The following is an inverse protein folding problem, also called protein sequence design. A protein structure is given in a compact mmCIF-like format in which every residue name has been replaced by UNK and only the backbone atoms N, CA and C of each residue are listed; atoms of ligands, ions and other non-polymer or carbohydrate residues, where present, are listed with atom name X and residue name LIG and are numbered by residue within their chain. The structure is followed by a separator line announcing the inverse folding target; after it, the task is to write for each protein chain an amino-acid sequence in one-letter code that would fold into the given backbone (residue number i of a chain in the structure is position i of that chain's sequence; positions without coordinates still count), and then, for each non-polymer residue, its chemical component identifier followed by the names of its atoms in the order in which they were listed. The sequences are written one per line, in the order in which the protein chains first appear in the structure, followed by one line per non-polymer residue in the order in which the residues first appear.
data_IF_258128764597
#
_entry.id   IF_258128764597
#
_cell.length_a   1.000
_cell.length_b   1.000
_cell.length_c   1.000
_cell.angle_alpha   90.00
_cell.angle_beta   90.00
_cell.angle_gamma   90.00
#
_symmetry.space_group_name_H-M   'P 1'
#
loop_
_entity.id
_entity.type
_entity.pdbx_description
1 polymer ?
#
# COMPACT_ATOMS: atom_id res chain seq x y z
N UNK A 1 -9.79 6.25 12.31
CA UNK A 1 -10.04 5.17 11.34
C UNK A 1 -9.02 4.71 10.86
N UNK A 2 -8.35 3.15 10.96
CA UNK A 2 -7.42 2.64 10.20
C UNK A 2 -7.20 1.53 9.56
N UNK A 3 -6.60 1.96 8.16
CA UNK A 3 -7.29 0.62 6.98
C UNK A 3 -5.12 0.12 6.77
N UNK A 4 -5.54 -1.20 6.80
CA UNK A 4 -4.47 -2.25 6.29
C UNK A 4 -4.56 -2.77 4.71
N UNK A 5 -3.44 -2.82 3.88
CA UNK A 5 -3.60 -2.68 2.22
C UNK A 5 -2.34 -3.81 2.36
N UNK A 6 -2.42 -5.14 1.63
CA UNK A 6 -1.71 -6.02 1.15
C UNK A 6 -1.60 -6.43 -0.17
N UNK A 7 -0.41 -5.96 -1.20
CA UNK A 7 -0.58 -6.71 -2.49
C UNK A 7 0.64 -7.16 -2.69
N UNK A 8 0.40 -8.49 -2.95
CA UNK A 8 1.61 -9.63 -3.39
C UNK A 8 2.06 -9.72 -5.02
N UNK A 9 1.59 -8.85 -5.34
CA UNK A 9 2.19 -8.23 -6.91
C UNK A 9 2.14 -7.05 -7.38
N UNK A 10 2.91 -7.00 -9.01
CA UNK A 10 3.22 -5.28 -9.32
C UNK A 10 1.49 -4.72 -9.43
N UNK A 11 0.91 -5.72 -10.09
CA UNK A 11 -0.39 -5.08 -10.18
C UNK A 11 -1.44 -5.00 -9.00
N UNK A 12 -1.31 -5.80 -8.43
CA UNK A 12 -1.75 -5.17 -6.52
C UNK A 12 -1.43 -3.95 -6.07
N UNK A 13 -0.13 -3.60 -6.42
CA UNK A 13 1.22 -2.51 -6.19
C UNK A 13 0.32 -1.51 -6.43
N UNK A 14 -0.37 -1.27 -7.74
CA UNK A 14 -0.83 -0.17 -8.44
C UNK A 14 -2.09 0.20 -8.13
N UNK A 15 -2.62 -0.96 -7.97
CA UNK A 15 -4.29 -0.91 -7.47
C UNK A 15 -4.68 -0.17 -5.86
N UNK A 16 -3.45 -1.00 -4.92
CA UNK A 16 -3.25 -0.71 -3.79
C UNK A 16 -2.87 0.85 -2.99
N UNK A 17 -1.77 1.48 -4.24
CA UNK A 17 -1.75 2.87 -4.36
C UNK A 17 -2.83 3.96 -4.87
N UNK A 18 -3.50 3.25 -5.64
CA UNK A 18 -4.60 3.99 -6.39
C UNK A 18 -5.64 4.62 -4.98
N UNK A 19 -6.27 3.04 -4.47
CA UNK A 19 -6.72 2.83 -3.22
C UNK A 19 -6.43 3.97 -2.38
N UNK A 20 -5.20 3.62 -1.42
CA UNK A 20 -4.55 4.20 -0.92
C UNK A 20 -5.03 5.98 -1.19
N UNK A 21 -4.57 6.55 -2.25
CA UNK A 21 -4.95 8.00 -2.65
C UNK A 21 -6.32 8.65 -2.19
N UNK A 22 -7.05 6.90 -2.78
CA UNK A 22 -8.64 7.90 -3.01
C UNK A 22 -8.97 7.93 -1.26
N UNK A 23 -8.90 6.68 -0.22
CA UNK A 23 -9.01 6.92 1.00
C UNK A 23 -8.57 8.27 1.48
N UNK A 24 -7.46 9.00 0.96
CA UNK A 24 -6.43 9.83 1.31
C UNK A 24 -7.23 11.06 1.31
N UNK A 25 -7.67 11.10 0.34
CA UNK A 25 -8.83 12.36 -0.46
C UNK A 25 -10.12 12.02 0.27
N UNK A 26 -10.76 11.16 0.52
CA UNK A 26 -11.91 11.55 1.34
C UNK A 26 -11.73 11.33 2.85
N UNK A 27 -11.14 10.82 3.49
CA UNK A 27 -10.52 11.06 4.61
C UNK A 27 -9.26 11.79 4.90
N UNK A 28 -8.73 12.77 4.75
CA UNK A 28 -7.23 13.03 5.17
C UNK A 28 -6.72 12.38 6.39
N UNK A 29 -7.13 12.36 7.40
CA UNK A 29 -7.31 11.54 8.60
C UNK A 29 -6.56 10.17 8.85
N UNK A 30 -7.30 9.36 7.91
CA UNK A 30 -7.30 8.42 8.06
C UNK A 30 -5.78 7.38 7.83
N UNK A 31 -5.63 6.61 8.73
CA UNK A 31 -4.12 6.10 8.97
C UNK A 31 -4.22 4.65 8.05
N UNK A 32 -2.94 4.56 7.22
CA UNK A 32 -2.75 3.52 5.94
C UNK A 32 -1.48 2.91 6.64
N UNK A 33 -1.42 1.56 6.58
CA UNK A 33 -0.76 0.72 6.46
C UNK A 33 -0.70 -0.40 5.90
N UNK A 34 0.47 -0.75 5.48
CA UNK A 34 0.52 -2.25 4.15
C UNK A 34 2.05 -3.09 4.20
N UNK A 35 1.59 -3.80 3.03
CA UNK A 35 2.58 -4.45 2.14
C UNK A 35 1.84 -4.69 0.88
N UNK A 36 3.66 -3.57 0.03
CA UNK A 36 3.22 -3.83 -1.23
C UNK A 36 4.50 -3.73 -1.90
N UNK A 37 4.40 -2.71 -2.98
CA UNK A 37 5.66 -2.08 -3.71
C UNK A 37 6.36 -0.56 -3.41
N UNK A 38 6.64 -0.42 -4.38
CA UNK A 38 7.27 1.05 -4.41
C UNK A 38 6.07 1.80 -4.28
N UNK A 39 5.14 1.87 -4.95
CA UNK A 39 3.76 2.36 -5.72
C UNK A 39 3.09 2.78 -4.54
N UNK A 40 3.13 1.75 -4.15
CA UNK A 40 2.22 1.78 -2.06
C UNK A 40 2.82 3.13 -1.12
N UNK A 41 4.27 2.26 -1.52
CA UNK A 41 5.44 3.29 -0.47
C UNK A 41 5.32 4.91 -0.62
N UNK A 42 4.81 4.94 -1.84
CA UNK A 42 4.96 6.59 -2.67
C UNK A 42 3.70 7.12 -1.97
N UNK A 43 2.73 6.18 -1.49
CA UNK A 43 1.35 7.32 -1.18
C UNK A 43 1.42 7.38 0.49
N UNK A 44 2.15 7.61 1.18
CA UNK A 44 2.08 7.34 2.59
C UNK A 44 1.79 5.95 3.11
N UNK A 45 1.20 4.78 2.83
CA UNK A 45 1.72 3.78 3.22
C UNK A 45 3.15 3.05 3.94
N UNK A 46 3.38 3.29 5.20
CA UNK A 46 4.36 2.65 5.90
C UNK A 46 4.09 1.09 5.22
N UNK A 47 5.42 0.46 4.50
CA UNK A 47 5.77 -0.34 3.68
C UNK A 47 6.03 -1.69 5.28
N UNK A 48 5.52 -2.60 5.86
CA UNK A 48 5.78 -3.36 7.22
C UNK A 48 7.06 -4.32 6.11
N UNK A 49 6.90 -4.33 4.66
CA UNK A 49 7.79 -5.31 4.17
C UNK A 49 7.60 -5.36 2.72
N UNK A 50 8.79 -4.80 2.14
CA UNK A 50 8.81 -4.85 0.22
C UNK A 50 8.38 -6.01 -0.11
N UNK A 51 7.55 -5.51 -1.47
CA UNK A 51 7.55 -7.15 -2.19
C UNK A 51 7.98 -7.92 -3.00
N UNK A 52 9.35 -7.14 -3.11
CA UNK A 52 10.54 -8.37 -3.35
C UNK A 52 10.78 -9.34 -2.38
N UNK A 53 10.94 -8.60 -1.02
CA UNK A 53 11.16 -9.55 -0.17
C UNK A 53 10.91 -10.72 0.08
N UNK A 54 9.76 -10.93 -0.26
CA UNK A 54 8.28 -12.20 -0.47
C UNK A 54 8.71 -13.24 -1.89
N UNK A 55 10.03 -12.95 -2.33
CA UNK A 55 9.87 -13.55 -3.66
C UNK A 55 10.93 -14.76 -3.83
N UNK A 56 11.39 -14.83 -2.56
CA UNK A 56 11.72 -16.45 -2.24
C UNK A 56 11.42 -17.57 -2.64
N UNK A 57 11.27 -17.76 -3.72
CA UNK A 57 11.32 -19.16 -4.26
C UNK A 57 12.13 -19.65 -5.48
#
# INVERSE_FOLDING_TARGET
MHVFISAGEPSGDLHGANLAKALKLLDPTINLSGLGGDRMAATGIEPLVHILSLIHI
#
